data_IF_894952116208
#
_entry.id   IF_894952116208
#
_cell.length_a   1.000
_cell.length_b   1.000
_cell.length_c   1.000
_cell.angle_alpha   90.00
_cell.angle_beta   90.00
_cell.angle_gamma   90.00
#
_symmetry.space_group_name_H-M   'P 1'
#
loop_
_entity.id
_entity.type
_entity.pdbx_description
1 polymer ?
#
# COMPACT_ATOMS: atom_id res chain seq x y z
N UNK A 1 -31.61 -1.42 -38.78
CA UNK A 1 -32.78 -2.55 -38.77
C UNK A 1 -33.55 -2.40 -40.36
N UNK A 2 -34.15 -1.31 -41.10
CA UNK A 2 -35.04 -1.33 -41.81
C UNK A 2 -34.16 -1.60 -43.03
N UNK A 3 -32.47 -1.22 -43.17
CA UNK A 3 -31.66 -1.22 -43.94
C UNK A 3 -31.53 -3.30 -44.18
N UNK A 4 -31.21 -3.89 -42.93
CA UNK A 4 -31.14 -5.00 -43.05
C UNK A 4 -32.35 -6.11 -43.45
N UNK A 5 -33.71 -5.58 -43.23
CA UNK A 5 -34.64 -5.82 -43.97
C UNK A 5 -34.83 -6.01 -44.83
N UNK A 6 -34.59 -5.09 -45.74
CA UNK A 6 -34.84 -4.75 -47.27
C UNK A 6 -33.72 -5.83 -47.79
N UNK A 7 -32.70 -6.19 -47.33
CA UNK A 7 -32.17 -7.49 -47.71
C UNK A 7 -32.62 -8.95 -47.41
N UNK A 8 -33.55 -8.95 -46.50
CA UNK A 8 -33.95 -10.44 -46.21
C UNK A 8 -35.37 -10.84 -47.30
N UNK A 9 -34.71 -11.94 -47.75
CA UNK A 9 -35.59 -12.81 -48.62
C UNK A 9 -35.19 -12.53 -50.22
N UNK A 10 -34.25 -11.48 -50.60
CA UNK A 10 -33.67 -11.32 -52.21
C UNK A 10 -32.54 -11.91 -52.50
N UNK A 11 -31.61 -12.51 -51.46
CA UNK A 11 -30.81 -14.05 -52.31
C UNK A 11 -31.04 -14.71 -51.80
N UNK A 12 -30.92 -15.80 -52.30
CA UNK A 12 -31.45 -17.32 -52.41
C UNK A 12 -29.73 -17.54 -51.22
N UNK A 13 -29.50 -17.87 -50.51
CA UNK A 13 -28.30 -18.34 -49.35
C UNK A 13 -28.73 -19.60 -49.43
N UNK A 14 -27.63 -20.43 -50.35
CA UNK A 14 -27.32 -21.79 -50.15
C UNK A 14 -26.74 -22.09 -48.62
N UNK A 15 -27.43 -22.12 -47.83
CA UNK A 15 -26.93 -22.12 -46.34
C UNK A 15 -27.09 -23.48 -46.35
N UNK A 16 -25.70 -24.64 -46.49
CA UNK A 16 -25.45 -25.92 -45.99
C UNK A 16 -26.34 -26.19 -44.52
N UNK A 17 -27.70 -26.49 -44.71
CA UNK A 17 -28.53 -26.84 -43.15
C UNK A 17 -28.02 -28.48 -43.16
N UNK A 18 -27.28 -28.24 -42.14
CA UNK A 18 -26.98 -29.64 -41.40
C UNK A 18 -27.87 -30.75 -40.71
N UNK A 19 -28.03 -31.66 -41.18
CA UNK A 19 -29.44 -32.37 -40.68
C UNK A 19 -29.43 -32.26 -38.86
N UNK A 20 -30.48 -32.17 -38.39
CA UNK A 20 -30.88 -32.31 -36.92
C UNK A 20 -29.82 -32.96 -36.12
N UNK A 21 -29.41 -34.53 -36.59
CA UNK A 21 -29.11 -35.51 -36.44
C UNK A 21 -27.59 -35.21 -35.77
N UNK A 22 -26.83 -34.58 -37.13
CA UNK A 22 -25.39 -33.85 -37.15
C UNK A 22 -25.75 -32.92 -35.82
N UNK A 23 -26.39 -32.16 -36.04
CA UNK A 23 -26.11 -30.98 -34.88
C UNK A 23 -25.95 -31.59 -32.96
N UNK A 24 -27.02 -32.68 -33.11
CA UNK A 24 -26.93 -33.16 -32.32
C UNK A 24 -25.93 -33.71 -31.13
N UNK A 25 -25.28 -32.75 -30.45
CA UNK A 25 -24.25 -33.25 -29.53
C UNK A 25 -25.06 -33.69 -28.26
N UNK A 26 -24.20 -34.93 -27.59
CA UNK A 26 -24.16 -35.63 -26.32
C UNK A 26 -23.59 -34.81 -25.48
N UNK A 27 -23.89 -33.83 -24.64
CA UNK A 27 -23.11 -33.24 -23.34
C UNK A 27 -22.90 -34.81 -22.42
N UNK A 28 -22.05 -35.16 -21.91
CA UNK A 28 -21.91 -36.14 -20.75
C UNK A 28 -21.58 -35.02 -19.76
N UNK A 29 -22.66 -35.28 -18.84
CA UNK A 29 -21.85 -34.31 -17.32
C UNK A 29 -21.12 -35.28 -16.75
N UNK A 30 -19.96 -35.34 -16.60
CA UNK A 30 -18.35 -35.30 -15.74
C UNK A 30 -18.64 -34.47 -14.08
N UNK A 31 -19.36 -35.38 -13.62
CA UNK A 31 -18.86 -34.61 -11.96
C UNK A 31 -17.91 -35.01 -11.68
N UNK A 32 -17.01 -34.10 -11.62
CA UNK A 32 -15.88 -33.75 -10.95
C UNK A 32 -16.09 -33.11 -9.68
N UNK A 33 -16.43 -34.54 -8.39
CA UNK A 33 -16.58 -34.24 -6.96
C UNK A 33 -15.24 -34.31 -6.73
N UNK A 34 -14.97 -32.96 -5.81
CA UNK A 34 -13.49 -33.03 -5.65
C UNK A 34 -13.78 -32.98 -4.04
N UNK A 35 -12.98 -33.96 -3.03
CA UNK A 35 -13.39 -34.07 -1.49
C UNK A 35 -13.24 -33.16 -1.06
N UNK A 36 -13.97 -33.52 -0.07
CA UNK A 36 -14.26 -32.50 0.75
C UNK A 36 -13.05 -32.41 1.56
N UNK A 37 -12.39 -31.17 1.69
CA UNK A 37 -11.22 -30.95 2.83
C UNK A 37 -11.50 -31.42 4.12
N UNK A 38 -10.91 -31.66 5.29
CA UNK A 38 -11.14 -31.83 6.38
C UNK A 38 -10.94 -30.43 7.43
N UNK A 39 -11.67 -30.81 8.65
CA UNK A 39 -11.78 -29.25 9.46
C UNK A 39 -10.39 -28.56 9.96
N UNK A 40 -9.52 -29.74 9.94
CA UNK A 40 -8.07 -28.94 10.28
C UNK A 40 -7.32 -28.27 8.98
N UNK A 41 -8.22 -28.74 7.72
CA UNK A 41 -7.37 -27.77 6.60
C UNK A 41 -8.30 -26.74 6.28
N UNK A 42 -9.58 -26.89 6.80
CA UNK A 42 -10.28 -25.58 6.51
C UNK A 42 -10.02 -24.44 7.19
N UNK A 43 -9.30 -24.98 8.75
CA UNK A 43 -9.73 -24.19 9.58
C UNK A 43 -8.07 -23.56 9.59
N UNK A 44 -6.87 -23.97 8.67
CA UNK A 44 -5.29 -23.89 8.42
C UNK A 44 -5.48 -23.02 7.61
N UNK A 45 -6.44 -22.76 6.24
CA UNK A 45 -6.79 -22.00 5.65
C UNK A 45 -7.61 -20.63 5.52
N UNK A 46 -8.47 -20.48 6.49
CA UNK A 46 -8.95 -19.23 7.38
C UNK A 46 -7.84 -18.78 8.44
N UNK A 47 -7.08 -19.29 8.70
CA UNK A 47 -5.90 -18.36 9.57
C UNK A 47 -4.89 -18.17 8.69
N UNK A 48 -4.57 -18.72 7.59
CA UNK A 48 -4.11 -18.00 6.42
C UNK A 48 -4.23 -16.89 5.62
N UNK A 49 -5.68 -16.77 5.65
CA UNK A 49 -6.47 -15.56 5.37
C UNK A 49 -6.69 -14.68 6.45
N UNK A 50 -6.19 -14.67 7.49
CA UNK A 50 -5.83 -13.42 8.88
C UNK A 50 -7.32 -13.72 9.73
N UNK A 51 -8.03 -15.03 9.43
CA UNK A 51 -9.19 -15.58 10.38
C UNK A 51 -9.17 -16.37 11.44
N UNK A 52 -8.48 -15.94 12.33
CA UNK A 52 -7.96 -16.81 13.66
C UNK A 52 -9.36 -16.93 14.80
N UNK A 53 -10.52 -16.40 14.72
CA UNK A 53 -11.82 -16.39 15.63
C UNK A 53 -12.92 -16.08 14.58
N UNK A 54 -14.48 -16.92 14.87
CA UNK A 54 -15.21 -16.44 14.20
C UNK A 54 -15.61 -15.08 14.04
N UNK A 55 -15.89 -14.32 15.21
CA UNK A 55 -15.39 -13.02 14.85
C UNK A 55 -15.12 -12.39 13.36
N UNK A 56 -13.59 -12.73 13.11
CA UNK A 56 -12.68 -12.54 12.05
C UNK A 56 -13.52 -12.64 10.75
N UNK A 57 -14.54 -13.85 10.84
CA UNK A 57 -15.50 -14.80 9.59
C UNK A 57 -16.26 -13.32 9.13
N UNK A 58 -15.97 -12.26 8.63
CA UNK A 58 -17.05 -11.42 8.35
C UNK A 58 -18.32 -11.60 6.68
N UNK A 59 -18.04 -12.84 6.26
CA UNK A 59 -19.09 -13.30 5.25
C UNK A 59 -19.24 -12.43 4.22
N UNK A 60 -18.25 -11.48 3.93
CA UNK A 60 -19.03 -9.99 3.48
C UNK A 60 -18.96 -10.00 1.64
N UNK A 61 -19.08 -11.72 0.89
CA UNK A 61 -19.33 -12.04 -0.34
C UNK A 61 -17.98 -11.28 -1.07
N UNK A 62 -17.79 -9.86 -1.00
CA UNK A 62 -16.68 -9.98 -2.19
C UNK A 62 -15.43 -10.35 -2.71
N UNK A 63 -15.39 -11.70 -2.26
CA UNK A 63 -14.53 -12.74 -2.89
C UNK A 63 -15.23 -13.23 -4.08
N UNK A 64 -16.75 -13.29 -3.84
CA UNK A 64 -17.57 -14.37 -4.69
C UNK A 64 -18.16 -15.34 -4.43
N UNK A 65 -17.93 -15.30 -3.05
CA UNK A 65 -17.96 -16.68 -2.43
C UNK A 65 -19.22 -16.22 -1.21
N UNK A 66 -19.97 -17.07 -0.59
CA UNK A 66 -21.10 -16.35 0.75
C UNK A 66 -20.18 -15.93 2.12
N UNK A 67 -19.98 -17.08 2.23
CA UNK A 67 -19.07 -17.68 3.65
C UNK A 67 -17.45 -17.57 3.45
N UNK A 68 -16.23 -17.38 4.41
CA UNK A 68 -15.48 -17.30 4.67
C UNK A 68 -14.96 -18.80 4.42
N UNK A 69 -16.08 -19.52 5.20
CA UNK A 69 -15.43 -20.85 5.45
C UNK A 69 -15.95 -21.39 3.81
N UNK A 70 -16.71 -21.30 2.84
CA UNK A 70 -16.66 -21.66 1.77
C UNK A 70 -15.77 -21.34 0.72
N UNK A 71 -15.17 -20.15 0.74
CA UNK A 71 -13.78 -19.51 0.23
C UNK A 71 -12.47 -20.44 0.86
N UNK A 72 -12.88 -20.93 1.63
CA UNK A 72 -11.38 -21.53 2.68
C UNK A 72 -11.44 -22.93 1.81
N UNK A 73 -13.03 -23.65 1.48
CA UNK A 73 -13.12 -24.88 0.97
C UNK A 73 -12.72 -25.12 -0.43
N UNK A 74 -12.50 -24.01 -0.92
CA UNK A 74 -12.29 -23.71 -2.35
C UNK A 74 -11.16 -23.35 -2.38
N UNK A 75 -10.29 -23.35 -1.71
CA UNK A 75 -8.78 -22.93 -1.21
C UNK A 75 -7.71 -24.11 -1.05
N UNK A 76 -8.37 -25.23 -0.46
CA UNK A 76 -7.98 -26.04 -0.09
C UNK A 76 -8.40 -27.36 -1.36
N UNK A 77 -9.90 -26.89 -2.25
CA UNK A 77 -9.72 -27.62 -3.46
C UNK A 77 -9.36 -27.43 -4.46
N UNK A 78 -8.08 -26.04 -4.62
CA UNK A 78 -6.99 -25.27 -5.54
C UNK A 78 -8.11 -24.51 -6.62
N UNK A 79 -9.54 -24.47 -6.00
CA UNK A 79 -10.45 -23.45 -7.05
C UNK A 79 -10.34 -21.85 -6.54
N UNK A 80 -9.67 -21.37 -5.53
CA UNK A 80 -9.73 -20.16 -5.17
C UNK A 80 -8.63 -19.81 -4.47
N UNK A 81 -7.61 -18.46 -4.56
CA UNK A 81 -6.45 -17.87 -3.93
C UNK A 81 -6.90 -16.85 -2.61
N UNK A 82 -5.87 -17.05 -1.30
CA UNK A 82 -5.84 -16.33 -0.29
C UNK A 82 -5.93 -14.90 -1.00
N UNK A 83 -5.32 -14.16 -1.78
CA UNK A 83 -5.51 -12.72 -2.47
C UNK A 83 -6.84 -12.66 -2.89
N UNK A 84 -7.68 -13.64 -3.37
CA UNK A 84 -8.91 -12.94 -3.58
C UNK A 84 -9.69 -12.33 -2.43
N UNK A 85 -9.57 -12.32 -1.40
CA UNK A 85 -9.91 -11.90 0.00
C UNK A 85 -9.60 -10.47 0.47
N UNK A 86 -10.50 -9.54 -0.24
CA UNK A 86 -10.33 -7.83 0.08
C UNK A 86 -9.97 -7.59 1.33
N UNK A 87 -10.70 -7.86 2.17
CA UNK A 87 -9.73 -7.73 3.95
C UNK A 87 -8.83 -8.00 3.86
N UNK A 88 -8.45 -9.17 3.69
CA UNK A 88 -6.81 -9.83 3.99
C UNK A 88 -6.20 -8.69 2.74
N UNK A 89 -6.40 -8.81 1.76
CA UNK A 89 -5.35 -7.89 1.26
C UNK A 89 -5.35 -6.48 1.67
N UNK A 90 -6.22 -5.85 2.23
CA UNK A 90 -6.27 -4.47 3.34
C UNK A 90 -5.62 -4.62 4.35
N UNK A 91 -5.30 -5.78 4.84
CA UNK A 91 -4.57 -5.74 6.37
C UNK A 91 -3.33 -5.83 6.11
N UNK A 92 -3.32 -6.89 5.00
CA UNK A 92 -1.82 -6.90 4.36
C UNK A 92 -1.45 -5.85 3.80
N UNK A 93 -1.80 -4.99 3.30
CA UNK A 93 -0.97 -3.66 2.51
C UNK A 93 -0.86 -2.88 3.19
N UNK A 94 -1.81 -2.53 4.64
CA UNK A 94 -1.70 -1.67 5.73
C UNK A 94 -0.42 -2.13 6.28
N UNK A 95 -0.38 -3.64 6.44
CA UNK A 95 0.88 -3.97 7.84
C UNK A 95 1.95 -3.68 6.90
N UNK A 96 2.40 -4.21 5.67
CA UNK A 96 3.53 -3.82 4.97
C UNK A 96 4.19 -2.29 4.77
N UNK A 97 2.80 -1.51 4.44
CA UNK A 97 2.94 -0.32 4.63
C UNK A 97 3.77 0.26 5.98
N UNK A 98 3.08 0.01 6.92
CA UNK A 98 3.55 0.11 8.42
C UNK A 98 5.20 -0.34 8.74
N UNK A 99 5.35 -1.48 8.50
CA UNK A 99 6.39 -2.21 8.38
C UNK A 99 7.40 -1.89 7.58
N UNK A 100 7.39 -0.99 6.60
CA UNK A 100 8.80 -0.25 5.82
C UNK A 100 8.81 1.00 6.75
N UNK A 101 7.90 1.96 7.23
CA UNK A 101 7.50 2.77 7.72
C UNK A 101 8.13 2.80 9.22
N UNK A 102 8.08 1.83 9.67
CA UNK A 102 9.01 1.55 10.67
C UNK A 102 10.19 0.99 10.89
N UNK A 103 10.56 0.53 10.29
CA UNK A 103 11.98 -0.44 9.65
C UNK A 103 12.69 0.95 9.39
N UNK A 104 12.02 1.42 8.28
CA UNK A 104 13.59 2.35 7.71
C UNK A 104 14.48 3.37 8.70
N UNK A 105 15.55 3.58 8.16
CA UNK A 105 16.54 3.91 8.90
C UNK A 105 16.37 5.19 8.88
N UNK A 106 15.39 6.00 7.76
CA UNK A 106 15.48 7.66 7.58
C UNK A 106 14.37 7.94 8.44
N UNK A 107 14.42 8.97 9.15
CA UNK A 107 13.25 9.76 9.69
C UNK A 107 12.09 10.55 8.79
N UNK A 108 10.64 9.86 9.08
CA UNK A 108 10.10 10.15 8.33
C UNK A 108 8.59 11.32 8.86
N UNK A 109 8.26 12.07 8.19
CA UNK A 109 7.17 12.51 8.86
C UNK A 109 6.12 12.85 7.89
N UNK A 110 4.76 13.04 7.84
CA UNK A 110 3.48 13.27 6.94
C UNK A 110 3.18 14.45 7.71
N UNK A 111 2.90 14.89 7.04
CA UNK A 111 2.13 16.30 7.41
C UNK A 111 0.56 16.85 6.04
N UNK A 112 -0.18 17.08 7.05
CA UNK A 112 -1.45 17.63 6.03
C UNK A 112 -1.19 19.28 5.13
N UNK A 113 -2.11 19.49 4.79
CA UNK A 113 -1.96 20.90 4.02
C UNK A 113 -1.96 22.39 5.34
N UNK A 114 -2.86 21.66 6.63
CA UNK A 114 -2.84 22.84 7.72
C UNK A 114 -1.23 23.15 8.34
N UNK A 115 -0.20 22.02 8.02
CA UNK A 115 1.29 21.24 8.71
C UNK A 115 0.81 20.78 9.74
N UNK A 116 -0.16 19.89 10.30
CA UNK A 116 -0.41 19.05 11.33
C UNK A 116 0.11 17.68 10.83
N UNK A 117 0.85 17.11 12.36
CA UNK A 117 1.41 15.99 11.71
C UNK A 117 0.60 14.76 11.66
N UNK A 118 0.48 14.14 10.97
CA UNK A 118 -0.64 13.03 10.64
C UNK A 118 0.36 11.48 10.58
N UNK A 119 1.57 11.46 10.54
CA UNK A 119 2.55 10.16 10.91
C UNK A 119 3.69 10.74 11.00
N UNK A 120 4.56 9.85 12.04
CA UNK A 120 5.74 10.13 12.63
C UNK A 120 6.21 8.37 12.62
N UNK A 121 7.70 8.38 11.81
CA UNK A 121 8.11 7.41 12.60
C UNK A 121 9.21 7.07 13.65
N UNK A 122 9.68 6.06 13.57
CA UNK A 122 10.63 5.95 15.29
C UNK A 122 11.87 6.70 15.18
N UNK A 123 12.37 6.82 13.89
CA UNK A 123 13.70 7.05 13.36
C UNK A 123 13.63 9.08 13.73
N UNK A 124 12.44 9.33 12.84
CA UNK A 124 11.89 10.80 13.30
C UNK A 124 12.25 11.23 14.52
N UNK A 125 11.31 10.42 15.31
CA UNK A 125 10.93 10.77 16.67
C UNK A 125 12.73 10.51 17.88
N UNK A 126 13.67 9.51 17.04
CA UNK A 126 15.04 9.65 17.80
C UNK A 126 15.59 10.55 17.30
N UNK A 127 15.75 11.64 16.52
CA UNK A 127 16.46 12.36 16.02
C UNK A 127 15.87 13.82 16.87
N UNK A 128 14.42 13.63 16.81
CA UNK A 128 13.84 15.02 17.37
C UNK A 128 13.67 14.73 18.75
N UNK A 129 14.01 13.70 19.45
CA UNK A 129 13.71 13.13 20.94
C UNK A 129 12.52 13.39 21.21
N UNK A 130 12.28 12.94 20.58
CA UNK A 130 10.15 12.67 21.02
C UNK A 130 10.19 11.44 21.63
N UNK A 131 9.73 11.34 22.77
CA UNK A 131 9.05 9.79 23.55
C UNK A 131 7.77 9.10 23.06
N UNK A 132 6.82 9.78 22.39
CA UNK A 132 6.10 9.32 21.77
C UNK A 132 5.16 9.73 20.55
N UNK A 133 4.85 9.12 19.64
CA UNK A 133 3.83 9.84 18.14
C UNK A 133 2.56 10.23 19.01
N UNK A 134 1.87 9.77 19.77
CA UNK A 134 0.68 10.53 20.37
C UNK A 134 1.61 12.07 21.33
N UNK A 135 2.44 12.40 21.12
CA UNK A 135 2.76 13.56 22.01
C UNK A 135 3.05 14.48 20.61
N UNK A 136 2.77 14.29 19.50
CA UNK A 136 2.79 15.17 18.24
C UNK A 136 1.72 15.08 17.19
N UNK A 137 0.95 13.78 17.09
CA UNK A 137 0.32 13.76 16.06
C UNK A 137 -1.27 14.76 16.25
N UNK A 138 -1.59 15.60 15.18
CA UNK A 138 -2.66 15.74 15.42
C UNK A 138 -2.07 17.46 15.46
N UNK A 139 -0.85 17.71 16.14
CA UNK A 139 -0.18 18.88 16.47
C UNK A 139 0.44 19.64 15.30
N UNK A 140 0.22 21.01 14.78
CA UNK A 140 1.09 21.89 14.21
C UNK A 140 2.50 21.57 14.16
N UNK A 141 3.59 21.37 13.27
CA UNK A 141 4.32 21.17 12.91
C UNK A 141 5.52 22.32 13.62
N UNK A 142 5.15 22.99 13.92
CA UNK A 142 5.86 24.47 14.57
C UNK A 142 6.47 23.72 15.83
N UNK A 143 6.00 22.81 16.12
CA UNK A 143 6.11 22.46 17.59
C UNK A 143 7.70 21.63 17.89
N UNK A 144 8.16 21.35 16.39
CA UNK A 144 8.70 20.35 16.48
C UNK A 144 9.63 20.96 15.39
N UNK A 145 9.64 21.69 14.42
CA UNK A 145 10.26 21.37 13.07
C UNK A 145 9.87 23.38 12.49
N UNK A 146 11.21 23.53 11.78
CA UNK A 146 10.53 25.10 11.45
C UNK A 146 9.71 24.62 9.95
N UNK A 147 8.85 25.29 10.08
CA UNK A 147 7.10 25.03 9.55
C UNK A 147 7.47 25.84 7.83
N UNK A 148 8.94 26.83 7.74
CA UNK A 148 9.14 27.97 6.50
C UNK A 148 8.88 26.80 5.37
N UNK A 149 9.96 26.00 5.92
CA UNK A 149 10.41 24.85 4.39
C UNK A 149 9.16 23.92 3.76
N UNK A 150 8.49 23.96 4.73
CA UNK A 150 7.38 22.96 4.24
C UNK A 150 6.08 24.13 3.34
N UNK A 151 6.19 25.29 4.24
CA UNK A 151 5.14 26.09 3.40
C UNK A 151 5.61 26.55 2.29
N UNK A 152 7.08 26.94 2.15
CA UNK A 152 7.40 27.22 0.78
C UNK A 152 7.20 25.56 0.00
N UNK A 153 7.54 24.77 0.17
CA UNK A 153 7.21 23.89 -0.60
C UNK A 153 5.72 23.26 -1.35
N UNK A 154 4.35 23.89 -0.51
CA UNK A 154 3.08 24.15 -0.78
C UNK A 154 2.89 25.19 -2.12
N UNK A 155 3.41 26.67 -1.25
CA UNK A 155 3.36 27.71 -1.90
C UNK A 155 4.22 27.82 -3.42
N UNK A 156 5.21 26.65 -3.62
CA UNK A 156 6.22 26.72 -4.79
C UNK A 156 5.70 26.03 -5.68
N UNK A 157 5.35 24.51 -5.20
CA UNK A 157 5.05 23.43 -5.83
C UNK A 157 6.26 22.94 -6.35
N UNK A 158 7.11 23.50 -5.48
CA UNK A 158 8.92 22.98 -5.88
C UNK A 158 9.40 21.73 -4.77
N UNK A 159 9.37 20.35 -5.00
CA UNK A 159 10.19 19.87 -3.72
C UNK A 159 11.36 20.19 -3.41
N UNK A 160 12.17 19.91 -2.22
CA UNK A 160 13.24 19.79 -1.69
C UNK A 160 13.92 18.43 -1.89
N UNK A 161 15.14 18.38 -2.08
CA UNK A 161 15.85 17.23 -2.36
C UNK A 161 17.41 17.43 -1.93
N UNK A 162 17.40 16.23 -0.46
CA UNK A 162 18.93 16.04 -0.43
C UNK A 162 19.63 17.70 0.74
N UNK A 163 18.36 18.56 0.81
CA UNK A 163 19.33 20.01 1.65
C UNK A 163 19.66 19.44 3.05
N UNK A 164 21.08 19.72 3.64
CA UNK A 164 21.37 19.60 4.77
C UNK A 164 21.18 20.86 5.57
N UNK A 165 20.40 20.72 6.78
CA UNK A 165 20.24 21.53 7.77
C UNK A 165 20.64 20.80 9.09
N UNK A 166 20.56 22.35 10.29
CA UNK A 166 21.58 21.75 11.37
C UNK A 166 19.86 22.60 11.91
N UNK A 167 19.62 21.24 12.70
CA UNK A 167 18.59 21.39 13.76
C UNK A 167 19.28 21.83 15.11
N UNK A 168 19.27 23.13 15.69
CA UNK A 168 19.55 23.77 16.75
C UNK A 168 18.67 22.89 17.96
N UNK A 169 17.82 22.82 17.78
CA UNK A 169 17.00 22.42 18.89
C UNK A 169 17.51 20.51 19.58
N UNK A 170 18.00 19.72 18.82
CA UNK A 170 18.14 18.97 18.77
C UNK A 170 19.63 18.28 18.51
N UNK A 171 20.21 19.66 18.10
CA UNK A 171 21.64 19.66 18.29
C UNK A 171 22.71 18.04 17.20
N UNK A 172 21.65 18.02 16.09
CA UNK A 172 21.95 17.01 14.75
C UNK A 172 21.59 17.72 13.42
N UNK A 173 22.56 17.56 12.28
CA UNK A 173 22.68 17.67 11.14
C UNK A 173 22.38 16.38 10.49
N UNK A 174 21.35 17.26 9.71
CA UNK A 174 20.38 16.52 8.59
C UNK A 174 19.97 16.51 7.41
N UNK A 175 20.24 15.64 6.73
CA UNK A 175 19.69 15.68 5.41
C UNK A 175 18.27 15.85 5.17
N UNK A 176 17.42 16.32 3.95
CA UNK A 176 16.07 16.39 4.21
C UNK A 176 15.74 16.83 2.97
N UNK A 177 14.53 15.47 2.67
CA UNK A 177 14.13 16.12 1.51
C UNK A 177 12.39 15.94 1.47
N UNK A 178 11.88 16.95 1.14
CA UNK A 178 10.43 17.32 1.53
C UNK A 178 9.68 17.40 -0.01
N UNK A 179 8.34 16.82 0.06
CA UNK A 179 7.58 16.50 -1.21
C UNK A 179 6.55 16.63 -0.99
N UNK A 180 5.63 17.62 -1.57
CA UNK A 180 4.19 17.62 -1.78
C UNK A 180 2.93 16.54 -2.54
N UNK A 181 2.51 15.67 -2.60
CA UNK A 181 1.52 15.18 -2.91
C UNK A 181 0.31 15.85 -3.44
N UNK A 182 0.25 16.56 -4.46
CA UNK A 182 -1.00 17.04 -4.47
C UNK A 182 -2.60 15.95 -4.53
N UNK A 183 -2.33 14.90 -4.59
CA UNK A 183 -3.28 13.85 -5.29
C UNK A 183 -4.10 13.73 -3.41
N UNK A 184 -2.94 13.70 -2.78
CA UNK A 184 -3.48 13.25 -1.47
C UNK A 184 -3.51 14.12 -0.49
N UNK A 185 -3.02 15.79 -0.92
CA UNK A 185 -2.59 16.72 -0.39
C UNK A 185 -2.13 16.40 1.09
N UNK A 186 -1.13 15.55 0.71
CA UNK A 186 0.01 15.45 2.13
C UNK A 186 1.41 16.01 1.40
N UNK A 187 2.33 16.19 2.83
CA UNK A 187 3.58 16.46 2.59
C UNK A 187 4.54 15.44 3.16
N UNK A 188 5.33 15.08 2.93
CA UNK A 188 6.22 13.78 2.97
C UNK A 188 7.97 14.73 3.56
N UNK A 189 8.00 14.43 4.84
CA UNK A 189 9.47 14.66 4.70
C UNK A 189 10.30 13.44 5.36
N UNK A 190 11.40 13.86 4.54
CA UNK A 190 12.24 12.40 4.82
C UNK A 190 13.47 13.05 5.98
N UNK A 191 14.41 12.64 6.30
CA UNK A 191 15.17 13.18 7.18
C UNK A 191 16.48 12.18 7.69
N UNK A 192 17.26 12.46 6.86
CA UNK A 192 18.29 11.15 7.18
C UNK A 192 19.98 11.72 8.13
N UNK A 193 19.17 11.48 9.22
CA UNK A 193 20.88 11.77 10.34
C UNK A 193 22.12 11.68 10.18
N UNK A 194 22.82 12.78 9.61
CA UNK A 194 24.06 12.83 9.21
C UNK A 194 25.31 13.75 10.14
N UNK A 195 24.81 13.76 11.29
CA UNK A 195 26.16 14.60 12.35
C UNK A 195 27.01 13.89 12.22
N UNK A 196 27.38 12.64 12.41
CA UNK A 196 28.77 11.81 12.46
C UNK A 196 28.94 11.97 11.20
N UNK A 197 28.59 12.29 9.88
CA UNK A 197 29.17 12.50 8.78
C UNK A 197 29.93 14.24 8.50
N UNK A 198 29.00 14.67 9.12
CA UNK A 198 29.29 16.36 9.24
C UNK A 198 30.66 16.74 10.40
N UNK A 199 30.57 16.02 11.56
CA UNK A 199 31.38 16.47 12.15
C UNK A 199 33.21 15.36 11.51
N UNK A 200 33.13 14.14 11.12
CA UNK A 200 34.20 14.20 10.42
C UNK A 200 34.97 15.14 9.36
N UNK A 201 33.87 15.37 8.40
CA UNK A 201 34.01 16.10 7.70
C UNK A 201 34.94 17.57 8.24
N UNK A 202 34.03 18.10 8.82
CA UNK A 202 34.68 19.37 9.81
C UNK A 202 36.16 18.84 10.48
N UNK A 203 36.78 17.75 10.96
CA UNK A 203 38.09 17.17 11.59
C UNK A 203 38.82 17.36 10.34
N UNK A 204 38.51 16.48 9.44
CA UNK A 204 39.22 16.29 8.18
C UNK A 204 39.89 17.67 7.78
N UNK A 205 38.65 18.36 7.54
CA UNK A 205 38.96 20.09 6.67
C UNK A 205 39.95 21.07 8.20
N UNK A 206 40.01 20.47 9.21
CA UNK A 206 40.53 21.41 9.88
C UNK A 206 42.14 20.65 10.31
N UNK A 207 42.36 19.47 10.09
CA UNK A 207 43.29 19.04 9.96
C UNK A 207 44.07 19.30 8.74
N UNK A 208 43.77 19.94 7.62
CA UNK A 208 44.08 19.83 6.57
C UNK A 208 44.44 21.48 6.54
N UNK A 209 43.66 21.95 7.06
CA UNK A 209 44.12 23.41 6.69
C UNK A 209 45.22 24.05 8.37
N UNK A 210 45.30 22.71 9.03
CA UNK A 210 46.86 22.93 10.25
C UNK A 210 47.91 22.40 9.34
N UNK A 211 47.94 21.74 8.23
CA UNK A 211 49.05 21.08 7.76
C UNK A 211 49.24 21.69 6.00
N UNK A 212 49.26 22.83 6.08
CA UNK A 212 49.52 23.67 5.37
C UNK A 212 50.22 24.96 5.95
#
# INVERSE_FOLDING_TARGET
YLEVASYAGKKDFDVLQPKPSELKKFISFIERKLPMPSETEIGSALRQMGKFKPSDELNCGSCGYNTCREKAIAICQGKAEISMCLPFLKDKAESFSDTIVKNTPNGLIVLNENLEVQQINEAARKIMNIRSASDVLGDQVIRILDPSVFMNVITSGKNVKDQRVYLAEYKRYVEQTIVYDKESHLLVGIMRDVTDEEYERERKENISRRTI
#
